data_IF_584687809304
#
_entry.id   IF_584687809304
#
_cell.length_a   1.000
_cell.length_b   1.000
_cell.length_c   1.000
_cell.angle_alpha   90.00
_cell.angle_beta   90.00
_cell.angle_gamma   90.00
#
_symmetry.space_group_name_H-M   'P 1'
#
loop_
_entity.id
_entity.type
_entity.pdbx_description
1 polymer ?
#
# COMPACT_ATOMS: atom_id res chain seq x y z
N UNK A 1 42.11 23.22 39.50
CA UNK A 1 41.13 22.57 39.26
C UNK A 1 39.83 23.66 38.44
N UNK A 2 41.00 24.92 38.08
CA UNK A 2 39.41 26.08 37.51
C UNK A 2 39.79 25.52 35.10
N UNK A 3 40.92 24.71 35.41
CA UNK A 3 40.81 24.30 33.61
C UNK A 3 39.69 23.62 33.27
N UNK A 4 39.93 22.49 33.88
CA UNK A 4 38.15 21.40 33.49
C UNK A 4 36.81 21.86 33.52
N UNK A 5 36.58 23.28 34.58
CA UNK A 5 35.52 23.84 34.51
C UNK A 5 35.10 24.98 32.93
N UNK A 6 36.62 25.46 32.85
CA UNK A 6 36.02 26.64 31.36
C UNK A 6 36.00 25.46 30.29
N UNK A 7 36.51 24.49 30.40
CA UNK A 7 36.46 23.16 28.76
C UNK A 7 35.37 22.73 28.68
N UNK A 8 34.12 22.37 29.70
CA UNK A 8 33.18 22.06 29.54
C UNK A 8 32.40 22.95 29.02
N UNK A 9 32.34 24.59 29.82
CA UNK A 9 31.63 25.36 29.44
C UNK A 9 31.62 25.74 27.57
N UNK A 10 32.91 25.50 27.23
CA UNK A 10 33.28 25.74 26.27
C UNK A 10 32.83 24.37 24.78
N UNK A 11 32.76 23.67 25.63
CA UNK A 11 32.30 22.11 24.44
C UNK A 11 30.24 22.39 24.79
N UNK A 12 30.12 22.88 25.59
CA UNK A 12 28.67 22.59 25.71
C UNK A 12 27.97 24.44 24.47
N UNK A 13 28.73 25.57 24.85
CA UNK A 13 28.47 26.50 24.19
C UNK A 13 28.56 26.04 22.10
N UNK A 14 29.93 25.28 22.16
CA UNK A 14 30.19 25.11 21.21
C UNK A 14 28.92 23.75 20.61
N UNK A 15 28.58 22.95 21.25
CA UNK A 15 27.62 22.05 20.59
C UNK A 15 26.14 22.78 20.69
N UNK A 16 25.91 23.54 21.47
CA UNK A 16 24.66 24.27 21.02
C UNK A 16 24.60 25.12 20.09
N UNK A 17 25.91 25.80 19.34
CA UNK A 17 25.74 26.69 18.19
C UNK A 17 26.03 25.74 17.14
N UNK A 18 26.60 24.31 17.19
CA UNK A 18 26.30 23.22 15.74
C UNK A 18 25.31 22.92 15.85
N UNK A 19 23.92 22.86 17.31
CA UNK A 19 22.59 22.36 16.83
C UNK A 19 21.95 23.35 15.82
N UNK A 20 22.20 24.75 16.47
CA UNK A 20 21.75 25.64 15.92
C UNK A 20 21.70 25.72 14.08
N UNK A 21 23.02 25.74 13.80
CA UNK A 21 23.78 25.71 12.75
C UNK A 21 23.07 24.81 11.56
N UNK A 22 22.80 23.36 12.38
CA UNK A 22 22.26 22.21 11.68
C UNK A 22 20.86 22.27 11.78
N UNK A 23 20.36 23.19 12.89
CA UNK A 23 18.86 22.91 12.88
C UNK A 23 18.54 23.90 11.35
N UNK A 24 19.17 25.59 11.30
CA UNK A 24 18.97 26.20 10.18
C UNK A 24 19.34 25.47 8.78
N UNK A 25 20.33 24.78 9.16
CA UNK A 25 20.24 23.61 7.91
C UNK A 25 19.13 22.88 7.01
N UNK A 26 18.63 22.33 8.29
CA UNK A 26 17.35 21.66 7.99
C UNK A 26 16.36 22.70 7.31
N UNK A 27 16.05 23.36 8.14
CA UNK A 27 15.14 24.33 7.80
C UNK A 27 15.06 24.83 5.82
N UNK A 28 16.08 24.99 5.90
CA UNK A 28 16.62 25.98 4.37
C UNK A 28 16.92 24.57 3.06
N UNK A 29 17.15 23.44 3.33
CA UNK A 29 17.19 22.38 2.80
C UNK A 29 15.60 21.98 2.74
N UNK A 30 14.81 22.32 3.46
CA UNK A 30 13.66 21.38 3.09
C UNK A 30 12.41 22.57 2.12
N UNK A 31 13.39 23.94 2.72
CA UNK A 31 12.49 25.04 2.05
C UNK A 31 12.59 24.92 0.09
N UNK A 32 14.26 25.03 0.33
CA UNK A 32 14.70 24.37 -1.04
C UNK A 32 13.98 23.83 -2.23
N UNK A 33 13.56 22.18 -1.21
CA UNK A 33 13.09 21.14 -1.70
C UNK A 33 11.64 21.20 -1.58
N UNK A 34 10.73 22.23 -1.22
CA UNK A 34 9.52 22.84 -1.61
C UNK A 34 9.36 23.40 -2.63
N UNK A 35 10.20 24.66 -2.77
CA UNK A 35 10.64 25.63 -3.87
C UNK A 35 10.75 24.89 -5.22
N UNK A 36 11.54 24.03 -5.48
CA UNK A 36 11.80 23.08 -6.26
C UNK A 36 10.19 22.47 -6.65
N UNK A 37 9.58 21.82 -5.78
CA UNK A 37 8.69 21.56 -6.13
C UNK A 37 7.08 22.11 -6.73
N UNK A 38 7.15 23.58 -5.95
CA UNK A 38 6.36 24.60 -6.89
C UNK A 38 6.70 24.69 -8.01
N UNK A 39 8.72 24.65 -8.38
CA UNK A 39 9.07 25.24 -9.78
C UNK A 39 8.48 23.89 -10.59
N UNK A 40 8.44 22.55 -10.28
CA UNK A 40 7.72 21.67 -11.48
C UNK A 40 6.14 21.66 -11.16
N UNK A 41 5.83 22.26 -10.85
CA UNK A 41 4.23 22.33 -10.74
C UNK A 41 3.67 21.18 -10.17
N UNK A 42 4.38 20.34 -10.02
CA UNK A 42 4.02 19.22 -8.91
C UNK A 42 3.37 19.31 -7.11
N UNK A 43 2.82 20.31 -7.00
CA UNK A 43 1.93 20.72 -5.67
C UNK A 43 1.06 20.18 -5.38
N UNK A 44 0.28 19.34 -5.98
CA UNK A 44 -0.86 18.46 -6.53
C UNK A 44 -0.79 17.22 -6.56
N UNK A 45 0.23 16.43 -6.76
CA UNK A 45 0.93 14.84 -7.23
C UNK A 45 1.40 14.38 -5.79
N UNK A 46 0.40 13.82 -5.05
CA UNK A 46 1.28 13.24 -3.76
C UNK A 46 2.45 12.71 -4.19
N UNK A 47 2.70 11.55 -5.18
CA UNK A 47 3.83 10.68 -5.90
C UNK A 47 4.91 11.43 -6.03
N UNK A 48 4.85 13.16 -6.00
CA UNK A 48 6.21 13.53 -6.48
C UNK A 48 7.19 13.85 -5.84
N UNK A 49 7.12 13.59 -3.95
CA UNK A 49 7.77 13.49 -3.43
C UNK A 49 7.87 11.80 -2.85
N UNK A 50 7.65 10.78 -3.70
CA UNK A 50 7.85 9.48 -3.52
C UNK A 50 9.44 9.45 -4.60
N UNK A 51 10.02 9.15 -3.81
CA UNK A 51 11.65 8.88 -4.79
C UNK A 51 11.46 7.37 -5.51
N UNK A 52 11.78 7.26 -6.81
CA UNK A 52 11.19 6.08 -7.74
C UNK A 52 11.56 5.30 -6.96
N UNK A 53 12.49 4.61 -6.73
CA UNK A 53 12.08 3.39 -5.76
C UNK A 53 10.82 3.03 -4.59
N UNK A 54 10.07 3.96 -4.37
CA UNK A 54 9.02 3.86 -3.73
C UNK A 54 7.86 3.71 -4.70
N UNK A 55 7.80 4.54 -5.82
CA UNK A 55 6.93 4.57 -6.83
C UNK A 55 7.00 2.74 -7.91
N UNK A 56 8.20 2.41 -7.94
CA UNK A 56 8.23 1.22 -8.31
C UNK A 56 7.77 0.00 -7.05
N UNK A 57 8.01 0.11 -5.93
CA UNK A 57 7.54 -0.53 -4.94
C UNK A 57 6.56 -0.95 -4.64
N UNK A 58 5.50 0.70 -5.02
CA UNK A 58 3.89 0.23 -4.83
C UNK A 58 3.55 -0.46 -5.74
N UNK A 59 4.04 -0.17 -7.73
CA UNK A 59 3.66 -0.43 -8.55
C UNK A 59 4.08 -2.58 -8.65
N UNK A 60 5.26 -2.91 -7.50
CA UNK A 60 5.01 -4.05 -7.89
C UNK A 60 4.10 -5.05 -6.63
N UNK A 61 3.88 -4.16 -5.29
CA UNK A 61 3.08 -4.44 -4.56
C UNK A 61 1.69 -4.49 -4.95
N UNK A 62 0.98 -3.45 -5.46
CA UNK A 62 -0.19 -3.85 -6.06
C UNK A 62 -0.06 -5.01 -7.37
N UNK A 63 0.77 -4.92 -8.50
CA UNK A 63 0.78 -6.39 -9.39
C UNK A 63 0.86 -7.60 -8.46
N UNK A 64 2.09 -7.56 -7.42
CA UNK A 64 1.29 -8.64 -6.65
C UNK A 64 0.70 -9.37 -6.08
N UNK A 65 0.18 -8.32 -5.97
CA UNK A 65 -1.51 -8.13 -4.90
C UNK A 65 -2.54 -8.32 -5.48
N UNK A 66 -2.51 -8.09 -6.51
CA UNK A 66 -3.31 -8.37 -7.86
C UNK A 66 -3.25 -10.08 -8.28
N UNK A 67 -2.13 -10.27 -8.43
CA UNK A 67 -2.00 -11.71 -8.81
C UNK A 67 -2.50 -12.93 -7.48
N UNK A 68 -1.72 -12.62 -6.74
CA UNK A 68 -2.40 -13.67 -4.98
C UNK A 68 -4.24 -13.12 -5.00
N UNK A 69 -4.84 -12.20 -5.20
CA UNK A 69 -6.25 -12.03 -5.53
C UNK A 69 -6.78 -12.90 -6.94
N UNK A 70 -6.22 -12.69 -8.13
CA UNK A 70 -6.25 -13.69 -9.06
C UNK A 70 -6.64 -15.60 -9.03
N UNK A 71 -5.45 -15.29 -8.24
CA UNK A 71 -4.93 -16.91 -8.02
C UNK A 71 -6.23 -17.77 -7.04
N UNK A 72 -6.71 -16.89 -5.46
CA UNK A 72 -7.57 -17.04 -4.67
C UNK A 72 -9.21 -17.42 -5.45
N UNK A 73 -8.99 -15.98 -6.14
CA UNK A 73 -10.80 -15.55 -7.02
C UNK A 73 -10.96 -17.17 -8.38
N UNK A 74 -9.87 -17.47 -8.43
CA UNK A 74 -9.84 -18.69 -9.77
C UNK A 74 -10.29 -20.05 -8.57
N UNK A 75 -9.54 -20.26 -7.49
CA UNK A 75 -9.98 -21.40 -6.77
C UNK A 75 -11.31 -21.17 -6.12
N UNK A 76 -11.65 -20.17 -5.83
CA UNK A 76 -13.15 -19.81 -5.45
C UNK A 76 -14.58 -20.36 -6.15
N UNK A 77 -14.16 -19.80 -7.80
CA UNK A 77 -15.17 -19.98 -8.99
C UNK A 77 -14.72 -21.15 -9.20
N UNK A 78 -13.37 -22.18 -9.19
CA UNK A 78 -13.70 -23.28 -9.67
C UNK A 78 -14.58 -24.52 -8.46
N UNK A 79 -14.39 -24.04 -7.21
CA UNK A 79 -15.34 -24.94 -6.49
C UNK A 79 -16.87 -24.64 -6.53
N UNK A 80 -17.24 -23.43 -6.88
CA UNK A 80 -18.55 -23.45 -7.11
C UNK A 80 -18.81 -23.93 -8.51
N UNK A 81 -18.03 -24.29 -8.90
CA UNK A 81 -18.19 -24.27 -10.51
C UNK A 81 -18.10 -25.98 -10.12
N UNK A 82 -17.64 -26.84 -9.96
CA UNK A 82 -17.81 -28.02 -9.08
C UNK A 82 -18.85 -28.61 -8.14
N UNK A 83 -19.59 -27.83 -7.58
CA UNK A 83 -20.52 -28.01 -6.63
C UNK A 83 -21.92 -27.42 -7.71
N UNK A 84 -21.75 -26.95 -8.78
CA UNK A 84 -22.56 -26.70 -9.04
C UNK A 84 -22.97 -27.77 -11.07
N UNK A 85 -21.86 -28.62 -11.12
CA UNK A 85 -21.65 -30.04 -11.87
C UNK A 85 -22.20 -31.04 -10.96
N UNK A 86 -21.62 -31.10 -10.04
CA UNK A 86 -22.31 -32.51 -8.75
C UNK A 86 -23.79 -31.99 -8.60
N UNK A 87 -23.81 -30.94 -8.82
CA UNK A 87 -25.45 -30.59 -8.21
C UNK A 87 -26.65 -29.86 -8.90
N UNK A 88 -26.61 -30.24 -10.20
CA UNK A 88 -27.34 -29.26 -11.81
C UNK A 88 -28.40 -28.40 -11.02
N UNK A 89 -29.21 -28.43 -10.16
CA UNK A 89 -30.58 -27.75 -9.34
C UNK A 89 -29.75 -26.91 -8.71
N UNK A 90 -28.33 -26.21 -8.30
CA UNK A 90 -27.71 -26.05 -7.31
C UNK A 90 -27.63 -24.53 -7.48
N UNK A 91 -28.25 -23.68 -7.61
CA UNK A 91 -28.41 -22.36 -7.81
C UNK A 91 -27.09 -21.27 -7.18
N UNK A 92 -26.10 -20.45 -8.03
CA UNK A 92 -24.92 -19.94 -7.87
C UNK A 92 -24.73 -19.25 -6.67
N UNK A 93 -26.53 -18.35 -6.10
CA UNK A 93 -26.28 -17.85 -4.77
C UNK A 93 -26.11 -19.04 -4.00
N UNK A 94 -26.47 -20.16 -3.97
CA UNK A 94 -26.35 -20.92 -3.08
C UNK A 94 -24.71 -21.94 -2.89
N UNK A 95 -24.56 -22.24 -4.18
CA UNK A 95 -22.98 -22.31 -4.35
C UNK A 95 -22.03 -21.44 -3.38
N UNK A 96 -22.44 -20.27 -3.48
CA UNK A 96 -21.39 -18.76 -3.54
C UNK A 96 -21.47 -19.16 -1.73
N UNK A 97 -22.78 -19.55 -1.13
CA UNK A 97 -23.07 -19.49 0.61
C UNK A 97 -22.07 -20.44 1.30
N UNK A 98 -22.48 -21.72 -0.15
CA UNK A 98 -21.92 -23.35 0.55
C UNK A 98 -20.12 -23.17 0.47
N UNK A 99 -19.46 -22.32 -0.65
CA UNK A 99 -18.37 -22.29 -1.12
C UNK A 99 -17.64 -21.56 0.40
N UNK A 100 -18.36 -20.55 1.01
CA UNK A 100 -18.08 -19.31 1.96
C UNK A 100 -18.07 -20.53 3.45
N UNK A 101 -18.57 -21.07 3.54
CA UNK A 101 -19.29 -22.13 4.54
C UNK A 101 -18.03 -23.13 4.94
N UNK A 102 -17.20 -23.77 3.83
CA UNK A 102 -16.06 -24.46 3.27
C UNK A 102 -15.20 -23.82 3.44
N UNK A 103 -15.05 -22.86 4.45
CA UNK A 103 -13.80 -21.66 4.24
C UNK A 103 -13.20 -21.00 2.57
N UNK A 104 -13.85 -21.15 1.54
CA UNK A 104 -13.55 -20.09 0.46
C UNK A 104 -13.97 -19.41 0.60
N UNK A 105 -13.06 -18.19 -0.12
CA UNK A 105 -13.67 -16.74 -0.20
C UNK A 105 -13.48 -15.71 1.18
N UNK A 106 -13.97 -15.18 1.26
CA UNK A 106 -14.37 -14.11 2.58
C UNK A 106 -15.50 -13.82 3.14
N UNK A 107 -16.49 -13.66 2.43
CA UNK A 107 -18.05 -13.97 2.64
C UNK A 107 -18.43 -14.96 1.34
N UNK A 108 -19.96 -15.14 1.75
CA UNK A 108 -21.00 -15.80 0.52
C UNK A 108 -21.55 -14.54 0.01
N UNK A 109 -21.32 -13.03 -0.07
CA UNK A 109 -22.16 -11.79 -0.93
C UNK A 109 -20.36 -11.90 -1.80
N UNK A 110 -19.28 -11.25 -1.53
CA UNK A 110 -18.22 -11.94 -2.06
C UNK A 110 -18.11 -12.53 -3.29
N UNK A 111 -18.34 -13.64 -2.85
CA UNK A 111 -17.86 -14.91 -3.63
C UNK A 111 -19.17 -14.53 -4.55
N UNK A 112 -20.25 -14.49 -4.38
CA UNK A 112 -21.45 -14.05 -5.14
C UNK A 112 -21.45 -12.83 -6.12
N UNK A 113 -20.53 -11.41 -6.06
CA UNK A 113 -20.11 -10.46 -6.27
C UNK A 113 -19.23 -11.39 -7.93
N UNK A 114 -18.06 -11.87 -7.07
CA UNK A 114 -17.10 -12.75 -8.01
C UNK A 114 -17.74 -13.61 -8.84
N UNK A 115 -18.67 -14.45 -8.79
CA UNK A 115 -19.41 -15.31 -9.68
C UNK A 115 -20.15 -14.25 -11.09
N UNK A 116 -20.61 -13.71 -10.39
CA UNK A 116 -21.58 -12.24 -11.33
C UNK A 116 -20.33 -11.39 -12.49
N UNK A 117 -19.57 -10.84 -11.67
CA UNK A 117 -18.53 -10.33 -12.36
C UNK A 117 -17.96 -11.30 -13.53
N UNK A 118 -17.38 -12.73 -13.46
CA UNK A 118 -17.26 -13.71 -14.23
C UNK A 118 -18.44 -13.70 -15.07
N UNK A 119 -19.37 -13.99 -15.03
CA UNK A 119 -20.53 -13.69 -16.05
C UNK A 119 -20.42 -12.98 -17.28
N UNK A 120 -20.05 -11.83 -16.53
CA UNK A 120 -20.20 -10.37 -17.55
C UNK A 120 -19.05 -10.22 -18.44
N UNK A 121 -17.48 -10.75 -18.13
CA UNK A 121 -16.74 -10.84 -18.83
C UNK A 121 -16.86 -12.15 -19.57
N UNK A 122 -17.43 -13.01 -19.99
CA UNK A 122 -18.00 -14.45 -20.53
C UNK A 122 -18.81 -14.36 -21.56
N UNK A 123 -19.97 -13.10 -21.03
CA UNK A 123 -20.87 -13.00 -22.08
C UNK A 123 -21.18 -11.94 -22.93
N UNK A 124 -19.60 -11.65 -23.35
CA UNK A 124 -18.89 -11.17 -24.28
C UNK A 124 -18.65 -11.90 -25.48
#
# INVERSE_FOLDING_TARGET
>A
MLGRFWKLLLDEELAAALQEHVATAVVYAFTAGRHFQLALGKETEPDALRGMRVRIGGRNSGLLGGRKAEARSAVILAEMDRMIEENPHLKPTRAAALAHRKGYGTSAEANRKLWNRRKEKSGT
#
